data_IF_619671850360
#
_entry.id   IF_619671850360
#
_cell.length_a   1.000
_cell.length_b   1.000
_cell.length_c   1.000
_cell.angle_alpha   90.00
_cell.angle_beta   90.00
_cell.angle_gamma   90.00
#
_symmetry.space_group_name_H-M   'P 1'
#
loop_
_entity.id
_entity.type
_entity.pdbx_description
1 polymer ?
#
# COMPACT_ATOMS: atom_id res chain seq x y z
N UNK A 1 -1.38 -22.07 2.74
CA UNK A 1 -1.50 -21.55 1.10
C UNK A 1 -2.95 -20.53 1.79
N UNK A 2 -2.83 -19.10 0.95
CA UNK A 2 -3.59 -18.20 1.27
C UNK A 2 -5.08 -18.47 0.55
N UNK A 3 -6.02 -18.54 1.31
CA UNK A 3 -7.06 -18.65 0.03
C UNK A 3 -7.47 -17.39 -0.35
N UNK A 4 -8.08 -16.96 -1.57
CA UNK A 4 -8.57 -16.32 -2.20
C UNK A 4 -10.08 -16.00 -2.22
N UNK A 5 -10.60 -14.68 -2.14
CA UNK A 5 -12.09 -15.17 -2.54
C UNK A 5 -12.39 -13.51 -3.28
N UNK A 6 -12.79 -13.89 -4.85
CA UNK A 6 -13.07 -12.84 -5.53
C UNK A 6 -14.66 -12.49 -5.60
N UNK A 7 -15.10 -11.61 -4.69
CA UNK A 7 -16.36 -11.40 -5.19
C UNK A 7 -16.53 -10.48 -6.29
N UNK A 8 -18.03 -10.78 -7.27
CA UNK A 8 -17.78 -10.26 -8.81
C UNK A 8 -18.84 -9.13 -8.79
N UNK A 9 -19.00 -8.10 -9.23
CA UNK A 9 -20.12 -7.01 -9.49
C UNK A 9 -20.30 -7.46 -10.77
N UNK A 10 -20.99 -8.39 -11.24
CA UNK A 10 -20.97 -8.54 -12.97
C UNK A 10 -22.03 -7.14 -13.55
N UNK A 11 -22.91 -6.36 -12.37
CA UNK A 11 -23.66 -5.67 -13.37
C UNK A 11 -23.08 -4.28 -13.55
N UNK A 12 -22.08 -4.31 -12.80
CA UNK A 12 -21.22 -3.30 -13.58
C UNK A 12 -19.44 -3.45 -13.90
N UNK A 13 -18.93 -4.50 -14.28
CA UNK A 13 -17.93 -4.96 -14.88
C UNK A 13 -18.27 -5.88 -16.33
N UNK A 14 -19.54 -6.45 -16.75
CA UNK A 14 -20.38 -7.16 -17.37
C UNK A 14 -19.46 -8.03 -18.55
N UNK A 15 -18.43 -7.86 -18.40
CA UNK A 15 -17.68 -9.03 -19.27
C UNK A 15 -16.16 -9.22 -18.79
N UNK A 16 -16.05 -11.06 -18.23
CA UNK A 16 -15.26 -11.10 -17.23
C UNK A 16 -13.87 -12.27 -17.70
N UNK A 17 -12.99 -12.05 -18.08
CA UNK A 17 -11.87 -13.18 -18.32
C UNK A 17 -11.43 -13.82 -16.77
N UNK A 18 -11.83 -14.71 -16.53
CA UNK A 18 -11.09 -15.49 -15.45
C UNK A 18 -9.67 -16.47 -15.15
N UNK A 19 -9.43 -16.69 -16.52
CA UNK A 19 -8.32 -17.02 -17.27
C UNK A 19 -7.11 -16.86 -16.36
N UNK A 20 -7.18 -15.49 -16.14
CA UNK A 20 -6.33 -14.41 -14.97
C UNK A 20 -6.11 -15.57 -13.66
N UNK A 21 -7.31 -16.20 -13.22
CA UNK A 21 -6.79 -16.75 -12.18
C UNK A 21 -6.20 -18.31 -11.34
N UNK A 22 -5.78 -18.84 -10.57
CA UNK A 22 -5.17 -19.72 -10.64
C UNK A 22 -5.88 -20.51 -9.25
N UNK A 23 -5.81 -21.21 -8.78
CA UNK A 23 -6.00 -22.66 -7.91
C UNK A 23 -6.16 -22.09 -6.80
N UNK A 24 -5.80 -20.71 -6.33
CA UNK A 24 -5.04 -20.66 -5.15
C UNK A 24 -6.64 -19.42 -4.96
N UNK A 25 -7.71 -18.95 -5.67
CA UNK A 25 -9.02 -18.26 -6.22
C UNK A 25 -9.89 -18.92 -6.48
N UNK A 26 -10.88 -18.36 -5.39
CA UNK A 26 -12.23 -18.49 -5.96
C UNK A 26 -13.25 -17.25 -6.43
N UNK A 27 -13.70 -17.93 -6.95
CA UNK A 27 -14.80 -16.51 -7.10
C UNK A 27 -16.32 -16.76 -7.41
N UNK A 28 -16.96 -15.85 -7.01
CA UNK A 28 -18.41 -15.66 -6.77
C UNK A 28 -18.75 -14.60 -7.70
N UNK A 29 -19.89 -14.91 -8.55
CA UNK A 29 -20.54 -13.58 -9.79
C UNK A 29 -22.00 -13.32 -9.56
N UNK A 30 -22.12 -12.13 -8.96
CA UNK A 30 -23.37 -11.76 -8.55
C UNK A 30 -23.87 -11.20 -9.63
N UNK A 31 -25.19 -11.64 -10.12
CA UNK A 31 -25.37 -11.02 -11.29
C UNK A 31 -27.39 -10.45 -11.06
N UNK A 32 -27.43 -9.30 -11.56
CA UNK A 32 -28.57 -8.51 -10.85
C UNK A 32 -29.39 -9.58 -12.14
N UNK A 33 -31.02 -8.76 -10.69
CA UNK A 33 -32.08 -9.64 -10.92
C UNK A 33 -32.81 -9.58 -12.10
N UNK A 34 -32.64 -8.58 -13.00
CA UNK A 34 -33.41 -8.11 -14.51
C UNK A 34 -31.87 -8.79 -15.86
N UNK A 35 -31.03 -9.26 -15.02
CA UNK A 35 -29.70 -9.66 -16.01
C UNK A 35 -29.94 -11.09 -16.48
N UNK A 36 -29.26 -11.53 -17.96
CA UNK A 36 -29.68 -12.88 -18.04
C UNK A 36 -28.30 -13.51 -17.87
N UNK A 37 -28.18 -14.65 -17.29
CA UNK A 37 -26.78 -15.12 -16.71
C UNK A 37 -25.96 -15.47 -17.82
N UNK A 38 -24.05 -15.04 -17.26
CA UNK A 38 -23.30 -15.14 -18.15
C UNK A 38 -23.56 -16.83 -18.83
N UNK A 39 -23.71 -16.61 -20.52
CA UNK A 39 -23.21 -18.23 -20.75
C UNK A 39 -22.22 -18.31 -20.42
N UNK A 40 -22.06 -19.26 -19.78
CA UNK A 40 -20.46 -19.94 -19.18
C UNK A 40 -19.81 -20.47 -20.48
N UNK A 41 -19.00 -19.58 -21.46
CA UNK A 41 -18.44 -20.75 -22.08
C UNK A 41 -17.38 -21.64 -21.65
N UNK A 42 -17.91 -23.13 -21.79
CA UNK A 42 -17.38 -24.34 -21.30
C UNK A 42 -16.43 -24.68 -22.13
N UNK A 43 -14.98 -23.61 -22.51
CA UNK A 43 -14.20 -24.51 -23.46
C UNK A 43 -13.27 -25.58 -22.28
N UNK A 44 -13.43 -26.90 -22.32
CA UNK A 44 -12.87 -27.77 -21.65
C UNK A 44 -11.25 -28.11 -21.23
N UNK A 45 -10.49 -26.79 -21.67
CA UNK A 45 -8.79 -26.60 -21.70
C UNK A 45 -9.35 -25.47 -20.37
N UNK A 46 -10.46 -24.84 -20.17
CA UNK A 46 -10.19 -24.02 -18.73
C UNK A 46 -10.74 -24.25 -17.85
N UNK A 47 -11.30 -25.68 -17.51
CA UNK A 47 -11.90 -26.39 -16.57
C UNK A 47 -11.00 -26.66 -15.32
N UNK A 48 -9.58 -26.85 -15.67
CA UNK A 48 -8.91 -27.67 -14.50
C UNK A 48 -8.00 -26.16 -13.34
N UNK A 49 -7.85 -24.82 -14.06
CA UNK A 49 -7.62 -23.66 -13.49
C UNK A 49 -8.07 -23.03 -12.22
N UNK A 50 -9.14 -23.31 -12.16
CA UNK A 50 -9.47 -22.55 -10.77
C UNK A 50 -10.88 -23.22 -9.74
N UNK A 51 -10.32 -23.38 -8.54
CA UNK A 51 -11.08 -24.29 -7.87
C UNK A 51 -12.73 -24.42 -7.79
N UNK A 52 -13.49 -23.03 -7.84
CA UNK A 52 -14.93 -23.06 -8.22
C UNK A 52 -15.45 -21.94 -8.50
N UNK A 53 -16.13 -21.36 -9.44
CA UNK A 53 -16.88 -20.29 -10.30
C UNK A 53 -18.58 -20.26 -9.45
N UNK A 54 -19.00 -19.74 -8.61
CA UNK A 54 -20.30 -20.22 -8.27
C UNK A 54 -21.24 -18.54 -8.92
N UNK A 55 -21.83 -18.77 -9.84
CA UNK A 55 -22.88 -17.55 -10.11
C UNK A 55 -24.30 -17.40 -9.66
N UNK A 56 -24.45 -16.45 -9.20
CA UNK A 56 -25.65 -16.24 -8.01
C UNK A 56 -26.09 -15.13 -8.46
N UNK A 57 -27.20 -15.78 -9.15
CA UNK A 57 -28.12 -14.68 -9.61
C UNK A 57 -29.04 -13.61 -7.88
N UNK A 58 -29.42 -12.63 -7.86
CA UNK A 58 -29.93 -12.03 -6.83
C UNK A 58 -31.56 -11.76 -7.53
N UNK A 59 -32.16 -11.87 -6.08
CA UNK A 59 -33.97 -12.01 -6.28
C UNK A 59 -34.17 -10.41 -6.15
N UNK A 60 -35.32 -9.73 -6.90
CA UNK A 60 -35.54 -8.72 -6.74
C UNK A 60 -35.21 -7.68 -7.12
N UNK A 61 -35.39 -6.33 -7.51
CA UNK A 61 -35.07 -5.17 -8.67
C UNK A 61 -35.03 -4.30 -7.14
N UNK A 62 -33.45 -3.40 -7.05
CA UNK A 62 -33.94 -2.68 -5.87
C UNK A 62 -32.19 -1.18 -6.45
N UNK A 63 -31.93 -0.33 -5.94
CA UNK A 63 -30.95 0.26 -6.08
C UNK A 63 -30.25 -0.33 -5.13
N UNK A 64 -29.29 -0.61 -5.45
CA UNK A 64 -27.79 -1.27 -4.48
C UNK A 64 -28.01 -2.51 -4.07
N UNK A 65 -29.26 -3.32 -4.87
CA UNK A 65 -29.51 -4.80 -4.44
C UNK A 65 -28.55 -6.02 -4.64
N UNK A 66 -27.47 -5.58 -5.51
CA UNK A 66 -26.54 -6.47 -5.81
C UNK A 66 -25.45 -6.03 -4.62
N UNK A 67 -24.87 -4.82 -4.70
CA UNK A 67 -24.10 -4.51 -3.26
C UNK A 67 -24.51 -4.65 -2.08
N UNK A 68 -25.85 -5.01 -1.73
CA UNK A 68 -26.39 -5.74 -0.08
C UNK A 68 -26.11 -7.37 -0.23
N UNK A 69 -25.86 -7.81 -1.43
CA UNK A 69 -25.67 -9.61 -1.63
C UNK A 69 -23.94 -9.29 -1.15
N UNK A 70 -23.45 -8.61 -1.92
CA UNK A 70 -22.16 -8.75 -1.93
C UNK A 70 -21.45 -8.17 -0.38
N UNK A 71 -22.25 -7.59 0.49
CA UNK A 71 -21.61 -6.97 1.49
C UNK A 71 -22.13 -8.21 2.41
N UNK A 72 -23.40 -8.91 2.16
CA UNK A 72 -23.51 -9.94 3.28
C UNK A 72 -22.57 -11.03 2.62
N UNK A 73 -21.92 -11.08 1.78
CA UNK A 73 -21.50 -12.33 1.74
C UNK A 73 -19.63 -12.38 2.11
N UNK A 74 -19.38 -11.00 1.79
CA UNK A 74 -18.41 -10.79 2.46
C UNK A 74 -18.07 -10.67 3.68
N UNK A 75 -18.94 -10.11 4.31
CA UNK A 75 -19.44 -10.78 6.09
C UNK A 75 -19.42 -12.41 6.14
N UNK A 76 -20.38 -12.56 5.66
CA UNK A 76 -20.49 -14.43 5.98
C UNK A 76 -19.05 -15.23 5.29
N UNK A 77 -18.66 -14.44 4.96
CA UNK A 77 -17.05 -14.94 4.46
C UNK A 77 -16.15 -14.33 5.74
N UNK A 78 -15.94 -13.49 6.20
CA UNK A 78 -15.08 -13.45 7.51
C UNK A 78 -15.36 -13.92 8.57
N UNK A 79 -16.84 -14.01 9.30
CA UNK A 79 -17.24 -15.24 10.22
C UNK A 79 -16.84 -16.28 9.84
N UNK A 80 -16.80 -16.91 9.00
CA UNK A 80 -16.29 -18.16 8.88
C UNK A 80 -14.81 -18.85 8.80
N UNK A 81 -13.99 -17.49 7.42
CA UNK A 81 -12.53 -17.98 7.61
C UNK A 81 -12.01 -16.28 7.29
N UNK A 82 -11.83 -15.80 8.72
CA UNK A 82 -11.45 -14.57 8.82
C UNK A 82 -9.58 -14.27 7.96
N UNK A 83 -9.19 -15.17 7.79
CA UNK A 83 -7.91 -15.42 6.77
C UNK A 83 -8.27 -15.45 5.65
N UNK A 84 -9.02 -15.21 5.14
CA UNK A 84 -9.44 -15.60 3.72
C UNK A 84 -9.30 -13.72 2.62
N UNK A 85 -8.04 -13.40 2.40
CA UNK A 85 -8.03 -12.52 1.42
C UNK A 85 -9.60 -12.02 0.45
N UNK A 86 -10.20 -11.02 0.55
CA UNK A 86 -11.06 -11.01 0.10
C UNK A 86 -11.09 -9.58 -1.10
N UNK A 87 -11.50 -9.53 -2.22
CA UNK A 87 -11.58 -8.93 -3.56
C UNK A 87 -12.68 -8.80 -4.00
N UNK A 88 -13.24 -7.65 -4.00
CA UNK A 88 -14.36 -6.67 -4.48
C UNK A 88 -13.70 -6.63 -6.08
N UNK A 89 -14.60 -7.05 -7.30
CA UNK A 89 -13.97 -6.89 -8.07
C UNK A 89 -15.81 -5.53 -8.91
N UNK A 90 -15.52 -4.60 -8.67
CA UNK A 90 -15.76 -3.52 -9.14
C UNK A 90 -15.94 -1.98 -9.75
N UNK A 91 -16.21 -1.59 -10.12
CA UNK A 91 -15.61 0.09 -10.83
C UNK A 91 -16.41 0.81 -9.77
N UNK A 92 -17.60 0.36 -8.99
CA UNK A 92 -18.31 1.40 -8.00
C UNK A 92 -17.67 1.43 -6.43
N UNK A 93 -17.38 2.86 -5.92
CA UNK A 93 -16.78 3.38 -4.94
C UNK A 93 -17.56 3.12 -3.94
N UNK A 94 -18.67 2.72 -3.34
CA UNK A 94 -19.21 2.47 -2.50
C UNK A 94 -19.05 1.92 -1.74
N UNK A 95 -18.36 0.92 -2.11
CA UNK A 95 -17.86 -0.43 -1.34
C UNK A 95 -16.68 -0.15 -0.68
N UNK A 96 -16.22 1.02 -0.68
CA UNK A 96 -14.50 1.63 -0.22
C UNK A 96 -14.65 1.90 1.49
N UNK A 97 -15.49 2.17 1.85
CA UNK A 97 -16.13 2.54 3.40
C UNK A 97 -16.42 1.62 3.97
N UNK A 98 -16.63 0.22 3.42
CA UNK A 98 -17.05 -1.02 4.16
C UNK A 98 -15.86 -1.77 4.21
N UNK A 99 -15.10 -1.75 2.61
CA UNK A 99 -13.50 -2.48 3.09
C UNK A 99 -12.45 -1.96 3.74
N UNK A 100 -12.78 -0.30 4.22
CA UNK A 100 -11.87 0.56 5.23
C UNK A 100 -12.16 0.35 6.40
N UNK A 101 -13.61 -0.04 6.81
CA UNK A 101 -13.96 -0.82 8.14
C UNK A 101 -13.48 -1.88 8.11
N UNK A 102 -13.19 -3.06 7.48
CA UNK A 102 -12.99 -4.06 7.81
C UNK A 102 -11.61 -4.14 8.01
N UNK A 103 -10.78 -3.72 7.14
CA UNK A 103 -9.18 -3.89 7.08
C UNK A 103 -8.50 -2.89 8.62
N UNK A 104 -9.69 -2.14 9.27
CA UNK A 104 -9.10 -1.44 10.57
C UNK A 104 -9.56 -2.09 11.06
N UNK A 105 -10.16 -3.09 11.50
CA UNK A 105 -10.81 -4.52 12.30
C UNK A 105 -9.79 -5.56 11.99
N UNK A 106 -8.91 -5.66 11.21
CA UNK A 106 -7.70 -6.95 10.60
C UNK A 106 -8.00 -7.79 10.11
N UNK A 107 -9.23 -7.68 9.40
CA UNK A 107 -9.44 -8.25 7.89
C UNK A 107 -8.76 -7.77 6.94
N UNK A 108 -8.15 -8.67 5.81
CA UNK A 108 -7.70 -8.55 4.78
C UNK A 108 -8.57 -8.41 3.86
N UNK A 109 -9.26 -7.24 2.80
CA UNK A 109 -10.07 -7.05 1.61
C UNK A 109 -9.31 -5.86 0.90
N UNK A 110 -9.76 -5.75 0.02
CA UNK A 110 -9.65 -4.29 -1.50
C UNK A 110 -10.78 -4.82 -2.86
N UNK A 111 -10.81 -3.41 -3.09
CA UNK A 111 -11.49 -3.45 -4.27
C UNK A 111 -10.70 -3.17 -5.76
N UNK A 112 -10.96 -3.83 -6.41
CA UNK A 112 -10.16 -3.58 -7.82
C UNK A 112 -11.07 -2.99 -9.11
N UNK A 113 -10.93 -2.79 -9.99
CA UNK A 113 -11.85 -2.35 -11.05
C UNK A 113 -11.60 -3.10 -12.15
N UNK A 114 -10.68 -3.77 -12.27
CA UNK A 114 -9.88 -4.83 -13.16
C UNK A 114 -9.47 -5.80 -12.53
N UNK A 115 -9.59 -7.10 -13.46
CA UNK A 115 -8.85 -8.21 -12.73
C UNK A 115 -7.46 -8.39 -13.33
N UNK A 116 -7.04 -7.42 -14.22
CA UNK A 116 -5.66 -7.32 -14.78
C UNK A 116 -5.18 -6.53 -13.06
N UNK A 117 -5.67 -5.96 -11.96
CA UNK A 117 -5.38 -5.33 -11.03
C UNK A 117 -4.52 -6.61 -9.90
N UNK A 118 -4.77 -7.87 -10.09
CA UNK A 118 -4.57 -8.93 -9.09
C UNK A 118 -2.95 -9.27 -9.82
N UNK A 119 -3.24 -9.36 -11.12
CA UNK A 119 -1.29 -9.29 -11.51
C UNK A 119 -0.53 -8.39 -11.20
N UNK A 120 0.74 -8.96 -10.25
CA UNK A 120 1.34 -8.09 -10.10
C UNK A 120 2.08 -7.30 -11.45
N UNK A 121 1.66 -6.26 -11.57
CA UNK A 121 2.47 -5.78 -12.69
C UNK A 121 3.47 -5.42 -12.39
N UNK A 122 4.34 -6.53 -13.77
CA UNK A 122 5.52 -6.38 -13.89
C UNK A 122 5.46 -4.99 -14.69
N UNK A 123 5.73 -4.01 -14.23
CA UNK A 123 5.87 -2.09 -14.42
C UNK A 123 6.15 -2.39 -16.20
N UNK A 124 4.82 -2.60 -16.59
CA UNK A 124 4.46 -2.41 -18.27
C UNK A 124 4.71 -0.56 -18.03
N UNK A 125 6.10 -0.14 -17.66
CA UNK A 125 6.54 0.96 -18.43
C UNK A 125 5.46 1.54 -19.06
N UNK A 126 4.56 1.97 -19.01
CA UNK A 126 4.25 3.36 -19.94
C UNK A 126 5.24 4.20 -20.29
N UNK A 127 5.77 4.18 -21.04
CA UNK A 127 7.11 4.66 -21.91
C UNK A 127 6.75 6.59 -21.53
N UNK A 128 7.10 6.97 -20.34
CA UNK A 128 7.58 8.34 -20.39
C UNK A 128 9.15 8.54 -19.96
N UNK A 129 9.67 8.82 -21.48
CA UNK A 129 11.34 8.68 -21.54
C UNK A 129 11.77 9.76 -20.15
N UNK A 130 12.03 9.19 -19.39
CA UNK A 130 13.14 9.71 -18.02
C UNK A 130 14.40 8.98 -18.87
N UNK A 131 15.24 9.18 -19.54
CA UNK A 131 16.78 8.72 -20.04
C UNK A 131 17.68 8.56 -18.74
N UNK A 132 17.68 6.90 -18.45
CA UNK A 132 17.93 5.88 -18.17
C UNK A 132 19.17 6.67 -17.89
N UNK A 133 20.06 7.18 -17.05
CA UNK A 133 21.07 6.79 -16.37
C UNK A 133 20.81 6.07 -15.38
N UNK A 134 21.33 4.99 -15.22
CA UNK A 134 21.53 4.12 -13.97
C UNK A 134 22.83 4.43 -13.70
N UNK A 135 22.78 4.87 -11.27
CA UNK A 135 23.89 5.28 -11.38
C UNK A 135 25.15 4.15 -11.34
N UNK A 136 25.85 4.96 -11.94
CA UNK A 136 27.68 4.03 -11.70
C UNK A 136 27.96 3.45 -10.44
N UNK A 137 27.54 3.80 -9.28
CA UNK A 137 28.28 3.19 -8.59
C UNK A 137 27.24 2.01 -7.85
N UNK A 138 26.28 2.10 -7.97
CA UNK A 138 25.21 0.71 -7.70
C UNK A 138 24.43 0.34 -8.91
N UNK A 139 24.42 0.81 -9.94
CA UNK A 139 23.75 0.27 -11.34
C UNK A 139 22.09 0.10 -11.51
N UNK A 140 21.86 0.74 -10.36
CA UNK A 140 20.11 1.53 -9.96
C UNK A 140 19.56 2.19 -10.47
N UNK A 141 18.60 2.50 -11.34
CA UNK A 141 17.95 3.42 -12.27
C UNK A 141 17.56 4.28 -10.52
N UNK A 142 17.88 4.75 -9.71
CA UNK A 142 17.60 5.76 -9.07
C UNK A 142 18.72 7.05 -8.71
N UNK A 143 18.72 7.50 -9.95
CA UNK A 143 19.61 8.95 -10.05
C UNK A 143 18.41 10.28 -10.44
N UNK A 144 18.49 10.97 -9.96
CA UNK A 144 17.63 12.28 -9.61
C UNK A 144 19.19 13.39 -10.05
N UNK A 145 18.33 14.20 -10.72
CA UNK A 145 18.96 15.45 -10.62
C UNK A 145 19.10 16.42 -9.55
N UNK A 146 20.52 17.06 -9.59
CA UNK A 146 21.06 17.63 -8.28
C UNK A 146 22.00 18.98 -8.74
N UNK A 147 21.56 19.68 -8.93
CA UNK A 147 22.47 21.33 -9.24
C UNK A 147 23.44 20.78 -10.36
N UNK A 148 22.92 20.41 -11.58
CA UNK A 148 23.71 19.78 -12.14
C UNK A 148 24.75 18.77 -12.76
N UNK A 149 24.53 17.97 -11.59
CA UNK A 149 24.20 17.03 -11.39
C UNK A 149 23.75 15.74 -11.36
N UNK A 150 23.70 14.61 -10.50
CA UNK A 150 23.00 12.87 -10.80
C UNK A 150 23.54 13.02 -9.50
N UNK A 151 22.29 12.61 -8.57
CA UNK A 151 22.15 12.34 -6.70
C UNK A 151 21.54 11.32 -7.25
N UNK A 152 22.24 9.61 -6.64
CA UNK A 152 21.46 8.52 -6.31
C UNK A 152 20.87 8.18 -4.81
N UNK A 153 19.52 8.54 -4.84
CA UNK A 153 18.50 8.55 -3.79
C UNK A 153 18.77 6.92 -3.03
N UNK A 154 19.29 6.15 -3.60
CA UNK A 154 19.99 4.57 -3.23
C UNK A 154 20.59 4.53 -2.52
N UNK A 155 22.19 4.84 -2.38
CA UNK A 155 22.77 4.50 -2.28
C UNK A 155 24.02 5.88 -1.86
N UNK A 156 23.03 6.95 -1.99
CA UNK A 156 23.59 8.17 -1.32
C UNK A 156 24.68 8.99 -1.75
N UNK A 157 24.96 8.86 -3.05
CA UNK A 157 25.91 9.03 -3.21
C UNK A 157 25.75 10.02 -5.41
N UNK A 158 26.77 11.02 -5.51
CA UNK A 158 26.62 11.40 -6.59
C UNK A 158 27.18 10.15 -8.02
N UNK A 159 25.86 10.14 -8.90
CA UNK A 159 26.60 9.62 -9.74
C UNK A 159 27.50 10.54 -11.17
N UNK A 160 26.81 11.71 -11.37
CA UNK A 160 27.70 12.65 -11.69
C UNK A 160 27.95 13.84 -10.88
N UNK A 161 28.66 14.59 -10.76
CA UNK A 161 29.25 15.32 -9.67
C UNK A 161 28.39 16.34 -9.71
N UNK A 162 27.83 17.40 -8.94
CA UNK A 162 27.19 18.64 -9.26
C UNK A 162 28.05 19.78 -10.09
N UNK A 163 27.61 20.91 -11.04
CA UNK A 163 28.38 21.74 -11.51
C UNK A 163 28.77 22.93 -9.95
N UNK A 164 29.89 22.80 -10.06
CA UNK A 164 30.79 23.46 -8.63
C UNK A 164 29.79 25.35 -8.41
N UNK A 165 29.33 25.40 -9.76
CA UNK A 165 28.79 27.04 -9.82
C UNK A 165 27.62 27.11 -9.70
N UNK A 166 26.58 26.18 -9.37
CA UNK A 166 25.52 25.97 -9.03
C UNK A 166 24.62 25.42 -7.60
N UNK A 167 26.26 25.49 -6.92
CA UNK A 167 25.73 25.36 -5.14
C UNK A 167 25.95 26.30 -4.42
N UNK A 168 25.14 26.44 -3.68
CA UNK A 168 24.08 27.33 -3.01
C UNK A 168 25.91 27.62 -2.10
N UNK A 169 26.81 26.90 -1.55
CA UNK A 169 27.90 27.51 -0.38
C UNK A 169 28.71 28.15 -1.22
N UNK A 170 28.44 28.64 -2.95
CA UNK A 170 29.21 29.50 -3.63
C UNK A 170 28.60 30.78 -3.20
N UNK A 171 27.33 31.13 -3.30
CA UNK A 171 26.56 32.33 -3.72
C UNK A 171 26.07 32.73 -2.20
N UNK A 172 26.26 32.19 -1.39
CA UNK A 172 25.90 32.89 -0.20
C UNK A 172 27.48 32.86 0.21
N UNK A 173 27.70 34.59 0.77
CA UNK A 173 28.93 34.52 1.75
C UNK A 173 28.88 33.85 3.16
N UNK A 174 29.52 32.78 3.12
CA UNK A 174 29.78 32.40 3.98
C UNK A 174 30.35 33.42 5.49
N UNK A 175 29.58 34.28 5.89
CA UNK A 175 30.27 34.49 7.29
C UNK A 175 30.09 33.41 8.10
N UNK A 176 31.32 33.35 9.01
CA UNK A 176 31.39 32.61 10.40
C UNK A 176 30.78 33.83 11.12
N UNK A 177 29.62 34.01 11.19
CA UNK A 177 29.17 34.73 12.08
C UNK A 177 28.97 33.29 13.08
N UNK A 178 30.53 33.15 14.12
CA UNK A 178 30.60 32.00 15.27
C UNK A 178 29.63 33.27 16.29
N UNK A 179 28.06 32.55 16.40
CA UNK A 179 27.15 32.86 17.49
C UNK A 179 27.34 31.88 18.15
N UNK A 180 28.40 32.01 18.79
CA UNK A 180 28.97 30.89 19.87
C UNK A 180 27.89 30.40 21.23
N UNK A 181 26.41 30.58 20.67
CA UNK A 181 25.80 30.29 21.62
C UNK A 181 24.18 30.47 21.02
N UNK A 182 24.45 28.94 20.22
CA UNK A 182 23.36 28.07 19.99
C UNK A 182 23.20 26.32 19.85
N UNK A 183 24.58 25.61 20.69
CA UNK A 183 24.63 24.47 20.58
C UNK A 183 25.23 23.40 21.62
N UNK A 184 24.61 23.85 22.86
CA UNK A 184 25.31 23.21 23.81
C UNK A 184 23.86 22.30 24.44
N UNK A 185 24.31 20.83 24.79
CA UNK A 185 23.19 19.71 24.86
C UNK A 185 22.10 20.28 25.82
N UNK A 186 21.08 20.06 25.34
CA UNK A 186 19.94 20.86 26.01
C UNK A 186 19.46 20.02 27.20
N UNK A 187 19.99 20.27 28.32
CA UNK A 187 19.69 19.86 29.61
C UNK A 187 18.34 19.63 29.98
N UNK A 188 17.97 18.77 30.67
CA UNK A 188 16.61 18.43 31.45
C UNK A 188 16.49 17.61 32.55
N UNK A 189 15.57 17.84 33.40
CA UNK A 189 15.75 16.65 34.66
C UNK A 189 14.74 15.50 34.44
N UNK A 190 15.24 14.63 34.56
CA UNK A 190 14.68 13.11 34.39
C UNK A 190 13.40 13.28 35.71
N UNK A 191 12.43 12.95 35.05
CA UNK A 191 11.29 12.19 35.90
C UNK A 191 11.55 10.95 36.69
N UNK A 192 11.66 10.51 36.57
CA UNK A 192 12.45 9.09 37.29
C UNK A 192 13.45 9.04 38.57
N UNK A 193 14.58 10.23 37.82
CA UNK A 193 15.72 9.67 38.93
C UNK A 193 16.33 10.89 39.08
N UNK A 194 15.36 12.54 38.67
CA UNK A 194 15.40 13.31 39.05
C UNK A 194 16.63 14.12 38.69
N UNK A 195 17.56 13.04 38.08
CA UNK A 195 19.07 13.82 37.44
C UNK A 195 18.74 14.98 35.90
N UNK A 196 20.01 15.59 36.64
CA UNK A 196 19.62 16.91 35.24
C UNK A 196 20.79 16.27 34.42
N UNK A 197 20.76 15.68 32.95
CA UNK A 197 21.48 15.37 32.45
C UNK A 197 20.86 15.80 31.21
N UNK A 198 21.95 15.68 29.68
CA UNK A 198 21.58 15.75 28.68
C UNK A 198 20.79 15.14 28.58
N UNK A 199 19.18 15.82 27.38
CA UNK A 199 18.12 15.25 26.78
C UNK A 199 18.66 14.83 25.93
N UNK A 200 19.71 14.45 24.93
CA UNK A 200 20.53 13.50 23.81
C UNK A 200 19.99 11.85 24.56
N UNK A 201 19.12 11.47 23.14
CA UNK A 201 18.80 10.13 23.57
C UNK A 201 17.75 9.52 24.69
N UNK A 202 17.35 10.35 25.11
CA UNK A 202 15.99 10.18 26.27
C UNK A 202 14.72 9.96 25.70
N UNK A 203 13.74 9.70 26.51
CA UNK A 203 12.60 9.36 25.62
C UNK A 203 11.46 10.36 26.61
N UNK A 204 10.34 10.91 25.69
CA UNK A 204 9.34 11.57 25.71
C UNK A 204 7.83 10.61 26.29
N UNK A 205 7.23 10.79 26.89
CA UNK A 205 6.06 10.45 27.42
C UNK A 205 5.15 11.25 28.06
N UNK A 206 3.94 11.20 27.30
CA UNK A 206 2.56 11.95 28.46
C UNK A 206 3.33 13.20 29.38
N UNK A 207 4.02 14.14 28.63
CA UNK A 207 4.76 15.63 28.86
C UNK A 207 6.17 15.00 29.82
N UNK A 208 6.09 13.81 30.28
CA UNK A 208 7.08 13.22 30.90
C UNK A 208 8.66 13.13 30.55
N UNK A 209 9.87 13.71 30.55
CA UNK A 209 11.26 12.98 29.92
C UNK A 209 12.09 12.17 31.29
N UNK A 210 12.19 10.89 30.52
CA UNK A 210 12.95 10.06 30.93
C UNK A 210 14.44 9.89 30.24
N UNK A 211 15.34 9.79 31.21
CA UNK A 211 16.83 9.74 30.54
C UNK A 211 17.47 8.61 30.20
N UNK A 212 18.37 8.07 29.35
CA UNK A 212 18.86 7.02 29.28
C UNK A 212 19.13 6.37 29.88
N UNK A 213 19.17 6.14 31.14
CA UNK A 213 19.98 5.50 32.55
C UNK A 213 18.48 4.98 33.27
N UNK A 214 17.26 5.32 33.06
CA UNK A 214 16.00 5.22 33.19
C UNK A 214 15.22 4.40 32.48
N UNK A 215 16.21 4.75 31.19
CA UNK A 215 15.13 4.05 30.12
C UNK A 215 15.95 2.13 30.17
N UNK A 216 16.85 2.30 30.77
CA UNK A 216 18.08 0.91 30.24
C UNK A 216 17.28 0.56 31.66
N UNK A 217 17.16 0.86 33.13
CA UNK A 217 16.83 -0.16 34.36
C UNK A 217 15.57 -0.18 34.08
N UNK A 218 14.95 0.58 33.87
CA UNK A 218 12.65 -0.04 33.65
C UNK A 218 12.61 -0.96 32.02
N UNK A 219 13.58 -0.99 31.32
CA UNK A 219 13.38 -2.02 30.08
C UNK A 219 12.79 -3.28 30.83
N UNK A 220 12.07 -3.75 31.13
CA UNK A 220 11.84 -5.56 31.44
C UNK A 220 10.94 -5.55 30.82
#
# INVERSE_FOLDING_TARGET
MMKRLILVDYENIGKIDLSLLDISYRAIIFVGAMQQLPKAARRDSTAHRFSRVDFQKIEGVGKNALDFHIAFHLGRTFEIAPETECIVLSKDKGFDPLLAYLNKHGLTCKRIAALEELVPQKMTELVQQVPESTCNHCGRGSCIEHLGGKWCSYCGQFSHSPEQQQLPSRSIPYSENRDTNGGGPRMGTCAWCSQHTDMSDGFFDEGEWMCPGCIIENAR
#
